data_IF_639183097066
#
_entry.id   IF_639183097066
#
_cell.length_a   1.000
_cell.length_b   1.000
_cell.length_c   1.000
_cell.angle_alpha   90.00
_cell.angle_beta   90.00
_cell.angle_gamma   90.00
#
_symmetry.space_group_name_H-M   'P 1'
#
loop_
_entity.id
_entity.type
_entity.pdbx_description
1 polymer ?
#
# COMPACT_ATOMS: atom_id res chain seq x y z
N UNK A 1 -7.86 -15.25 -5.06
CA UNK A 1 -6.12 -15.16 -5.10
C UNK A 1 -6.04 -13.73 -4.57
N UNK A 2 -5.02 -13.60 -4.35
CA UNK A 2 -4.41 -12.36 -3.12
C UNK A 2 -4.83 -12.99 -1.53
N UNK A 3 -5.28 -14.48 -1.27
CA UNK A 3 -5.37 -14.50 0.29
C UNK A 3 -4.38 -13.95 0.84
N UNK A 4 -2.80 -14.44 0.66
CA UNK A 4 -1.68 -14.21 1.17
C UNK A 4 -1.31 -12.53 1.47
N UNK A 5 -2.79 -11.75 1.47
CA UNK A 5 -2.51 -9.88 1.81
C UNK A 5 -2.67 -10.43 3.12
N UNK A 6 -3.76 -10.96 3.56
CA UNK A 6 -4.24 -11.33 4.78
C UNK A 6 -3.28 -11.21 6.15
N UNK A 7 -1.75 -11.89 5.55
CA UNK A 7 -1.05 -12.04 6.22
C UNK A 7 -0.06 -11.12 6.95
N UNK A 8 -0.18 -10.50 5.66
CA UNK A 8 0.25 -8.44 6.13
C UNK A 8 -0.29 -7.63 7.64
N UNK A 9 -1.33 -8.30 7.79
CA UNK A 9 -1.99 -7.35 9.00
C UNK A 9 -0.78 -7.81 10.10
N UNK A 10 -0.47 -8.80 10.16
CA UNK A 10 0.53 -9.16 11.03
C UNK A 10 1.98 -8.51 10.43
N UNK A 11 2.80 -7.15 12.16
CA UNK A 11 3.71 -6.54 11.70
C UNK A 11 4.71 -7.77 11.73
N UNK A 12 5.05 -9.00 11.91
CA UNK A 12 6.46 -10.15 12.18
C UNK A 12 6.07 -9.93 10.20
N UNK A 13 4.97 -10.68 10.00
CA UNK A 13 4.91 -11.02 8.67
C UNK A 13 5.09 -9.98 7.68
N UNK A 14 4.66 -8.73 7.92
CA UNK A 14 5.22 -7.42 7.00
C UNK A 14 6.83 -7.20 7.67
N UNK A 15 7.22 -6.94 8.27
CA UNK A 15 8.87 -7.04 8.48
C UNK A 15 9.66 -8.16 7.70
N UNK A 16 9.01 -9.81 8.01
CA UNK A 16 10.09 -10.62 7.17
C UNK A 16 10.19 -10.76 5.28
N UNK A 17 8.65 -9.42 4.77
CA UNK A 17 8.42 -8.96 3.60
C UNK A 17 7.97 -7.89 3.61
N UNK A 18 8.83 -6.67 3.42
CA UNK A 18 8.52 -5.01 3.79
C UNK A 18 8.65 -4.64 2.06
N UNK A 19 8.39 -5.73 1.55
CA UNK A 19 9.00 -5.17 -0.46
C UNK A 19 7.89 -6.03 -1.00
N UNK A 20 7.63 -5.26 -2.19
CA UNK A 20 6.84 -6.14 -3.74
C UNK A 20 7.72 -5.85 -4.47
N UNK A 21 7.59 -6.90 -5.30
CA UNK A 21 8.48 -7.04 -6.52
C UNK A 21 7.05 -6.93 -7.70
N UNK A 22 7.18 -5.70 -8.67
CA UNK A 22 6.11 -5.81 -9.89
C UNK A 22 6.80 -6.13 -11.32
N UNK A 23 6.65 -6.86 -11.78
CA UNK A 23 7.67 -7.21 -13.28
C UNK A 23 6.37 -7.02 -14.19
N UNK A 24 6.78 -5.92 -14.90
CA UNK A 24 6.34 -5.46 -16.21
C UNK A 24 7.38 -5.92 -17.71
N UNK A 25 6.41 -5.82 -18.58
CA UNK A 25 7.35 -5.59 -19.66
C UNK A 25 8.68 -4.78 -19.76
N UNK A 26 8.63 -3.90 -19.51
CA UNK A 26 9.49 -2.71 -19.40
C UNK A 26 11.07 -3.01 -18.16
N UNK A 27 10.27 -3.97 -16.98
CA UNK A 27 11.45 -5.15 -16.09
C UNK A 27 10.64 -5.34 -14.55
N UNK A 28 11.53 -5.25 -14.10
CA UNK A 28 11.45 -5.08 -12.41
C UNK A 28 11.57 -4.10 -11.79
N UNK A 29 10.53 -3.80 -11.25
CA UNK A 29 10.41 -2.85 -10.18
C UNK A 29 10.17 -3.33 -8.86
N UNK A 30 10.91 -2.66 -7.63
CA UNK A 30 10.63 -2.85 -6.50
C UNK A 30 9.90 -1.45 -6.24
N UNK A 31 9.10 -1.65 -5.27
CA UNK A 31 8.34 -1.18 -4.06
C UNK A 31 8.38 -1.77 -2.57
N UNK A 32 8.41 -0.56 -2.15
CA UNK A 32 8.70 -0.83 -0.33
C UNK A 32 6.80 -0.16 -0.05
N UNK A 33 6.74 -1.24 1.03
CA UNK A 33 5.45 -1.38 1.68
C UNK A 33 5.80 0.07 2.71
N UNK A 34 5.11 1.04 2.55
CA UNK A 34 4.15 2.11 3.32
C UNK A 34 3.76 1.93 4.16
N UNK A 35 2.09 1.53 3.62
CA UNK A 35 1.08 1.24 5.01
C UNK A 35 0.31 -0.17 4.68
N UNK A 36 0.20 -0.79 6.02
CA UNK A 36 -1.15 -1.54 5.99
C UNK A 36 -2.23 -1.46 6.80
N UNK A 37 -3.41 -1.70 6.12
CA UNK A 37 -4.86 -1.06 6.24
C UNK A 37 -5.41 -2.22 5.91
N UNK A 38 -6.17 -2.00 6.87
CA UNK A 38 -8.48 -2.79 6.93
C UNK A 38 -9.07 -1.72 6.71
N UNK A 39 -9.84 -1.54 6.11
CA UNK A 39 -10.35 -0.16 5.60
C UNK A 39 -11.67 -0.34 4.59
N UNK A 40 -12.36 0.28 4.25
CA UNK A 40 -13.52 0.46 3.29
C UNK A 40 -13.15 1.64 2.54
N UNK A 41 -13.74 1.95 1.26
CA UNK A 41 -14.05 2.87 0.27
C UNK A 41 -14.18 4.34 1.40
N UNK A 42 -15.11 4.21 1.93
CA UNK A 42 -15.44 5.41 2.62
C UNK A 42 -14.15 5.99 3.81
N UNK A 43 -13.04 5.10 3.95
CA UNK A 43 -12.07 5.45 5.07
C UNK A 43 -10.74 6.02 4.23
N UNK A 44 -10.61 5.17 3.21
CA UNK A 44 -9.50 5.41 2.53
C UNK A 44 -9.93 5.06 0.97
N UNK A 45 -9.41 6.11 -0.08
CA UNK A 45 -10.12 5.93 -1.35
C UNK A 45 -8.97 5.18 -2.39
N UNK A 46 -8.71 3.99 -2.17
CA UNK A 46 -8.18 2.92 -2.72
C UNK A 46 -8.31 2.66 -4.47
N UNK A 47 -9.24 3.72 -4.69
CA UNK A 47 -9.58 3.40 -6.26
C UNK A 47 -8.97 4.48 -6.66
N UNK A 48 -7.96 5.80 -6.03
CA UNK A 48 -7.24 6.68 -6.85
C UNK A 48 -6.16 6.55 -7.43
N UNK A 49 -6.11 6.51 -8.27
CA UNK A 49 -5.31 5.82 -9.69
C UNK A 49 -4.56 6.66 -10.31
N UNK A 50 -5.02 8.36 -10.46
CA UNK A 50 -4.28 8.90 -10.59
C UNK A 50 -3.80 10.27 -9.71
N UNK A 51 -2.95 11.33 -9.81
CA UNK A 51 -3.54 12.47 -9.28
C UNK A 51 -2.18 13.64 -9.92
N UNK A 52 -2.98 14.49 -9.78
CA UNK A 52 -2.93 15.86 -10.64
C UNK A 52 -1.30 16.73 -10.57
N UNK A 53 -0.64 16.05 -9.44
CA UNK A 53 1.20 16.27 -9.14
C UNK A 53 1.61 15.25 -8.05
N UNK A 54 2.95 15.22 -8.30
CA UNK A 54 3.46 14.55 -7.39
C UNK A 54 3.36 14.73 -5.66
N UNK A 55 3.26 16.27 -5.72
CA UNK A 55 2.36 16.18 -4.42
C UNK A 55 1.22 15.23 -3.94
N UNK A 56 0.49 14.71 -4.68
CA UNK A 56 -0.51 13.69 -4.71
C UNK A 56 -0.28 12.34 -4.26
N UNK A 57 0.40 12.00 -4.76
CA UNK A 57 0.65 10.30 -4.21
C UNK A 57 1.56 10.47 -2.98
N UNK A 58 2.51 11.69 -2.49
CA UNK A 58 3.29 11.89 -1.20
C UNK A 58 1.73 12.17 -0.18
N UNK A 59 0.88 12.81 -0.52
CA UNK A 59 -0.66 13.20 0.29
C UNK A 59 -1.41 11.77 0.93
N UNK A 60 -1.37 10.89 -0.53
CA UNK A 60 -1.89 9.79 -0.94
C UNK A 60 -1.57 8.43 0.15
N UNK A 61 0.16 8.59 0.58
CA UNK A 61 1.02 7.61 1.08
C UNK A 61 0.43 8.51 2.58
N UNK A 62 0.66 9.58 3.05
CA UNK A 62 0.67 10.27 4.32
C UNK A 62 -0.91 9.82 4.90
N UNK A 63 -1.99 10.11 3.80
CA UNK A 63 -3.10 9.66 4.11
C UNK A 63 -3.37 7.73 4.61
N UNK A 64 -2.78 6.94 4.08
CA UNK A 64 -2.52 5.40 4.10
C UNK A 64 -1.99 5.30 5.42
N UNK A 65 -0.60 6.31 5.60
CA UNK A 65 0.03 5.79 6.82
C UNK A 65 -0.58 6.44 8.16
N UNK A 66 -1.50 7.68 8.29
CA UNK A 66 -2.52 7.98 9.30
C UNK A 66 -3.60 6.63 9.36
N UNK A 67 -3.61 5.65 8.50
CA UNK A 67 -4.54 4.35 8.90
C UNK A 67 -3.60 3.33 8.84
N UNK A 68 -2.81 3.28 8.93
CA UNK A 68 -1.96 1.75 8.89
C UNK A 68 -2.31 1.56 10.23
N UNK A 69 -2.06 -0.56 10.47
CA UNK A 69 -2.34 -0.98 11.45
C UNK A 69 -1.00 -0.61 12.58
N UNK A 70 -0.06 -0.69 12.21
CA UNK A 70 1.25 -0.18 12.54
C UNK A 70 2.31 0.76 11.96
N UNK A 71 2.93 1.31 12.56
CA UNK A 71 4.43 1.98 11.74
C UNK A 71 5.35 1.43 10.95
N UNK A 72 5.24 1.53 9.90
CA UNK A 72 6.52 0.99 8.94
C UNK A 72 7.28 1.89 8.39
N UNK A 73 8.42 1.55 7.64
CA UNK A 73 9.53 2.25 7.41
C UNK A 73 9.60 3.15 6.20
N UNK A 74 8.80 2.88 5.73
CA UNK A 74 8.27 3.94 4.92
C UNK A 74 8.00 5.17 4.51
N UNK A 75 8.32 6.42 4.40
CA UNK A 75 7.94 7.49 4.86
C UNK A 75 7.33 8.38 3.15
N UNK A 76 7.53 7.80 2.31
CA UNK A 76 6.92 7.97 1.08
C UNK A 76 7.18 9.56 0.79
N UNK A 77 8.17 9.88 0.91
CA UNK A 77 8.73 11.65 0.52
C UNK A 77 9.01 11.23 -0.26
N UNK A 78 8.48 12.57 -1.49
CA UNK A 78 8.86 12.42 -2.93
C UNK A 78 8.45 11.57 -3.61
N UNK A 79 7.79 10.70 -3.37
CA UNK A 79 7.22 9.46 -4.16
C UNK A 79 6.92 9.75 -5.31
N UNK A 80 6.88 9.53 -7.02
CA UNK A 80 6.03 9.75 -7.87
C UNK A 80 5.13 9.00 -8.39
N UNK A 81 5.37 7.33 -7.85
CA UNK A 81 4.40 6.76 -7.90
C UNK A 81 4.28 4.98 -6.40
N UNK A 82 2.99 5.47 -6.91
CA UNK A 82 2.75 4.38 -5.83
C UNK A 82 2.27 2.80 -6.36
N UNK A 83 1.94 1.77 -5.42
CA UNK A 83 1.58 0.32 -5.99
C UNK A 83 0.74 0.32 -4.67
N UNK A 84 -0.90 -0.10 -5.19
CA UNK A 84 -1.89 -0.21 -4.32
C UNK A 84 -2.45 -1.62 -4.72
N UNK A 85 -2.13 -2.29 -3.08
CA UNK A 85 -2.72 -3.96 -3.01
C UNK A 85 -4.15 -4.21 -2.66
N UNK A 86 -4.99 -4.72 -3.42
CA UNK A 86 -6.26 -4.63 -2.59
C UNK A 86 -6.90 -5.86 -2.72
N UNK A 87 -6.94 -6.56 -1.74
CA UNK A 87 -8.30 -7.86 -1.39
C UNK A 87 -9.50 -7.51 -0.42
N UNK A 88 -10.38 -8.48 -0.58
CA UNK A 88 -11.28 -8.15 0.46
C UNK A 88 -11.02 -8.90 1.87
N UNK A 89 -11.57 -8.26 2.97
CA UNK A 89 -11.80 -8.81 4.02
C UNK A 89 -13.05 -9.43 4.77
N UNK A 90 -13.39 -10.40 5.51
CA UNK A 90 -14.18 -10.75 6.13
C UNK A 90 -14.67 -10.25 7.66
N UNK A 91 -14.15 -9.25 7.53
CA UNK A 91 -14.42 -8.53 9.19
C UNK A 91 -14.94 -7.88 9.77
N UNK A 92 -16.04 -6.91 8.22
CA UNK A 92 -16.81 -6.11 7.98
C UNK A 92 -17.67 -6.07 6.77
N UNK A 93 -18.91 -5.69 6.37
CA UNK A 93 -19.16 -5.31 4.88
C UNK A 93 -18.26 -4.08 4.03
N UNK A 94 -17.61 -4.84 2.77
CA UNK A 94 -17.03 -4.10 2.63
C UNK A 94 -15.22 -3.58 2.63
N UNK A 95 -15.17 -4.32 4.02
CA UNK A 95 -14.08 -4.33 4.61
C UNK A 95 -12.95 -5.07 3.10
N UNK A 96 -11.65 -4.22 3.33
CA UNK A 96 -10.36 -4.76 2.51
C UNK A 96 -8.98 -5.18 3.14
N UNK A 97 -8.40 -5.34 2.90
CA UNK A 97 -7.09 -5.81 3.28
C UNK A 97 -5.99 -4.96 1.94
N UNK A 98 -5.63 -3.77 2.56
CA UNK A 98 -4.89 -2.78 2.00
C UNK A 98 -3.37 -2.69 1.84
N UNK A 99 -2.50 -2.73 1.04
CA UNK A 99 -1.29 -2.40 0.95
C UNK A 99 -0.96 -1.22 0.30
N UNK A 100 -0.36 -0.31 0.82
CA UNK A 100 0.04 1.10 -0.23
C UNK A 100 1.86 0.79 -0.02
N UNK A 101 2.31 0.58 -1.39
CA UNK A 101 3.75 0.67 -1.98
C UNK A 101 4.32 1.78 -2.14
N UNK A 102 5.50 2.27 -1.98
CA UNK A 102 6.26 3.23 -3.13
C UNK A 102 7.38 2.57 -3.99
N UNK A 103 7.12 3.22 -4.67
CA UNK A 103 8.28 2.79 -5.32
C UNK A 103 9.58 2.96 -5.19
N UNK A 104 10.95 2.21 -4.93
CA UNK A 104 11.83 2.63 -4.18
C UNK A 104 13.19 3.13 -5.60
N UNK A 105 13.69 4.52 -5.18
CA UNK A 105 14.41 4.82 -6.26
C UNK A 105 15.37 4.27 -6.85
N UNK A 106 15.37 4.24 -7.92
CA UNK A 106 17.38 3.44 -8.44
C UNK A 106 18.19 4.22 -8.23
#
# INVERSE_FOLDING_TARGET
MFGNLDQYVSYDYWKAHPKVFFQTQEGMEEYQIAAVLKADVSMFDFQQASFHSPQGAEAYVQQAKALSLFETGGDGIGCEKTLTLVTCSYEWKEARNILVAVKVGT
#
